data_IF_885705931573
#
_entry.id   IF_885705931573
#
_cell.length_a   1.000
_cell.length_b   1.000
_cell.length_c   1.000
_cell.angle_alpha   90.00
_cell.angle_beta   90.00
_cell.angle_gamma   90.00
#
_symmetry.space_group_name_H-M   'P 1'
#
loop_
_entity.id
_entity.type
_entity.pdbx_description
1 polymer ?
#
# COMPACT_ATOMS: atom_id res chain seq x y z
N UNK A 1 -1.68 -32.79 42.18
CA UNK A 1 -2.59 -32.76 41.45
C UNK A 1 -3.12 -31.89 41.35
N UNK A 2 -2.59 -31.29 39.62
CA UNK A 2 -3.49 -30.11 39.09
C UNK A 2 -2.64 -30.53 37.69
N UNK A 3 -3.84 -30.11 36.68
CA UNK A 3 -4.08 -30.88 35.65
C UNK A 3 -2.69 -29.94 34.94
N UNK A 4 -1.75 -30.73 34.00
CA UNK A 4 -0.58 -30.12 33.03
C UNK A 4 -1.41 -30.36 31.92
N UNK A 5 -1.83 -30.71 31.32
CA UNK A 5 -2.56 -30.92 30.11
C UNK A 5 -4.17 -31.05 29.91
N UNK A 6 -4.61 -29.75 28.98
CA UNK A 6 -5.71 -29.89 28.39
C UNK A 6 -6.73 -28.31 28.67
N UNK A 7 -6.26 -27.51 28.98
CA UNK A 7 -6.25 -25.91 29.14
C UNK A 7 -6.61 -25.84 27.47
N UNK A 8 -7.70 -26.11 26.62
CA UNK A 8 -8.59 -25.64 25.74
C UNK A 8 -7.98 -24.65 25.39
N UNK A 9 -6.93 -23.88 24.53
CA UNK A 9 -6.42 -22.88 24.17
C UNK A 9 -7.47 -21.71 24.00
N UNK A 10 -8.16 -20.65 24.82
CA UNK A 10 -8.79 -19.57 24.16
C UNK A 10 -9.51 -20.09 22.00
N UNK A 11 -9.92 -20.77 22.02
CA UNK A 11 -10.41 -20.95 20.61
C UNK A 11 -10.29 -19.45 20.07
N UNK A 12 -9.91 -18.72 19.28
CA UNK A 12 -9.74 -17.63 18.96
C UNK A 12 -10.97 -17.66 18.11
N UNK A 13 -12.42 -16.38 18.09
CA UNK A 13 -13.13 -16.65 17.31
C UNK A 13 -12.61 -17.09 16.25
N UNK A 14 -13.88 -17.84 15.64
CA UNK A 14 -13.52 -17.97 14.06
C UNK A 14 -13.45 -17.35 13.30
N UNK A 15 -12.71 -16.69 12.20
CA UNK A 15 -12.76 -15.58 11.49
C UNK A 15 -14.53 -15.25 10.87
N UNK A 16 -14.29 -14.22 11.20
CA UNK A 16 -16.20 -13.64 10.52
C UNK A 16 -16.15 -12.94 9.20
N UNK A 17 -17.16 -13.51 8.36
CA UNK A 17 -17.29 -12.06 7.14
C UNK A 17 -16.83 -11.11 7.51
N UNK A 18 -17.54 -10.43 8.76
CA UNK A 18 -17.41 -9.19 8.68
C UNK A 18 -15.72 -8.92 9.03
N UNK A 19 -14.98 -10.09 9.82
CA UNK A 19 -13.83 -9.38 9.98
C UNK A 19 -12.98 -9.51 8.16
N UNK A 20 -13.37 -10.49 7.22
CA UNK A 20 -12.82 -10.64 6.32
C UNK A 20 -12.86 -9.30 5.48
N UNK A 21 -14.24 -8.34 5.58
CA UNK A 21 -14.86 -7.32 4.93
C UNK A 21 -14.06 -5.96 5.59
N UNK A 22 -14.30 -5.99 6.75
CA UNK A 22 -12.92 -4.80 7.59
C UNK A 22 -11.33 -5.15 7.26
N UNK A 23 -11.02 -6.07 6.72
CA UNK A 23 -9.60 -6.08 6.49
C UNK A 23 -9.41 -5.30 4.76
N UNK A 24 -10.41 -6.40 4.18
CA UNK A 24 -10.80 -5.92 2.68
C UNK A 24 -10.91 -3.91 2.65
N UNK A 25 -11.69 -3.64 3.27
CA UNK A 25 -11.84 -2.39 3.30
C UNK A 25 -10.46 -1.68 4.31
N UNK A 26 -10.12 -1.95 5.03
CA UNK A 26 -8.54 -1.51 5.19
C UNK A 26 -7.58 -1.32 4.84
N UNK A 27 -7.07 -2.50 3.24
CA UNK A 27 -6.54 -2.84 2.13
C UNK A 27 -6.84 -1.97 1.43
N UNK A 28 -8.32 -1.24 0.97
CA UNK A 28 -8.44 -0.73 -0.12
C UNK A 28 -7.94 0.53 0.50
N UNK A 29 -8.86 1.48 1.11
CA UNK A 29 -8.25 2.40 1.77
C UNK A 29 -6.35 2.71 1.50
N UNK A 30 -5.76 1.75 2.24
CA UNK A 30 -4.07 1.76 1.59
C UNK A 30 -3.86 2.14 -0.15
N UNK A 31 -4.76 1.20 -0.59
CA UNK A 31 -3.84 1.21 -1.79
C UNK A 31 -4.93 2.47 -2.91
N UNK A 32 -5.33 3.03 -2.16
CA UNK A 32 -6.25 4.60 -2.64
C UNK A 32 -5.42 5.66 -2.44
N UNK A 33 -4.78 5.45 -0.80
CA UNK A 33 -3.77 6.20 -0.52
C UNK A 33 -2.51 6.35 -0.98
N UNK A 34 -2.27 5.03 -1.34
CA UNK A 34 -1.09 4.92 -2.47
C UNK A 34 -1.21 5.43 -3.57
N UNK A 35 -2.25 5.47 -4.72
CA UNK A 35 -2.50 5.56 -6.05
C UNK A 35 -2.70 7.25 -5.76
N UNK A 36 -3.55 7.69 -4.64
CA UNK A 36 -3.74 9.48 -4.44
C UNK A 36 -1.81 9.86 -4.67
N UNK A 37 -1.36 9.26 -4.03
CA UNK A 37 0.35 9.73 -3.95
C UNK A 37 1.22 9.59 -4.95
N UNK A 38 0.82 8.14 -5.80
CA UNK A 38 1.84 8.13 -7.21
C UNK A 38 1.39 9.13 -7.95
N UNK A 39 -0.33 9.44 -8.04
CA UNK A 39 -0.43 10.46 -8.93
C UNK A 39 -0.19 12.05 -9.15
N UNK A 40 -0.02 12.20 -7.72
CA UNK A 40 0.78 13.37 -7.26
C UNK A 40 2.11 13.58 -7.50
N UNK A 41 2.82 12.66 -7.42
CA UNK A 41 4.31 12.52 -7.69
C UNK A 41 4.48 12.23 -9.19
N UNK A 42 3.83 11.73 -10.39
CA UNK A 42 3.55 11.53 -11.68
C UNK A 42 3.54 12.90 -12.14
N UNK A 43 2.25 14.08 -11.87
CA UNK A 43 2.33 15.01 -11.88
C UNK A 43 3.08 16.04 -11.35
N UNK A 44 4.01 15.67 -10.77
CA UNK A 44 5.49 16.62 -10.06
C UNK A 44 6.63 16.46 -11.45
N UNK A 45 6.75 15.07 -11.69
CA UNK A 45 7.32 14.84 -12.47
C UNK A 45 7.09 15.69 -13.93
N UNK A 46 6.12 15.53 -14.31
CA UNK A 46 5.38 15.86 -15.42
C UNK A 46 5.69 17.24 -15.24
N UNK A 47 5.87 18.07 -14.46
CA UNK A 47 6.05 19.74 -14.68
C UNK A 47 7.24 19.92 -14.46
N UNK A 48 8.22 18.93 -13.79
CA UNK A 48 9.82 19.29 -14.17
C UNK A 48 10.17 19.13 -15.08
N UNK A 49 9.86 17.75 -15.81
CA UNK A 49 10.22 17.63 -17.53
C UNK A 49 10.14 18.59 -18.29
N UNK A 50 8.75 18.75 -18.36
CA UNK A 50 8.50 20.29 -18.86
C UNK A 50 9.12 21.38 -18.88
N UNK A 51 9.71 21.63 -17.91
CA UNK A 51 10.88 22.72 -18.01
C UNK A 51 11.97 22.37 -18.22
N UNK A 52 12.47 21.06 -18.51
CA UNK A 52 14.32 20.55 -18.53
C UNK A 52 13.84 20.39 -20.15
N UNK A 53 15.26 20.96 -20.85
CA UNK A 53 15.56 20.81 -22.13
C UNK A 53 16.03 19.18 -21.97
N UNK A 54 15.91 18.81 -23.47
CA UNK A 54 16.05 17.28 -23.69
C UNK A 54 17.86 17.19 -23.44
N UNK A 55 17.69 15.89 -23.01
CA UNK A 55 19.08 15.84 -22.71
C UNK A 55 19.50 14.37 -21.62
N UNK A 56 20.45 14.59 -20.15
CA UNK A 56 20.35 13.11 -19.50
C UNK A 56 19.86 13.44 -18.32
N UNK A 57 19.58 14.87 -18.01
CA UNK A 57 18.65 14.84 -16.49
C UNK A 57 17.35 14.66 -16.83
N UNK A 58 16.30 14.75 -18.45
CA UNK A 58 15.56 14.67 -18.17
C UNK A 58 14.95 13.31 -18.31
N UNK A 59 16.03 12.67 -19.21
CA UNK A 59 15.46 11.14 -19.47
C UNK A 59 15.68 10.42 -18.02
N UNK A 60 16.61 10.85 -17.31
CA UNK A 60 16.69 9.86 -15.77
C UNK A 60 15.28 10.42 -14.94
N UNK A 61 14.76 11.61 -15.15
CA UNK A 61 13.47 11.80 -14.55
C UNK A 61 12.40 11.05 -15.28
N UNK A 62 12.24 10.96 -16.40
CA UNK A 62 11.77 9.96 -17.30
C UNK A 62 11.55 8.53 -16.75
N UNK A 63 12.97 7.95 -16.51
CA UNK A 63 13.10 6.43 -16.07
C UNK A 63 12.54 6.71 -14.41
N UNK A 64 12.53 7.76 -13.75
CA UNK A 64 12.15 7.55 -12.39
C UNK A 64 10.75 7.70 -12.04
N UNK A 65 10.06 8.16 -13.05
CA UNK A 65 8.42 8.48 -13.38
C UNK A 65 7.81 7.28 -13.59
N UNK A 66 8.94 6.17 -14.47
CA UNK A 66 8.24 4.90 -15.19
C UNK A 66 8.50 3.74 -13.98
N UNK A 67 9.12 3.63 -13.17
CA UNK A 67 9.35 2.75 -11.47
C UNK A 67 8.27 3.17 -10.38
#
# INVERSE_FOLDING_TARGET
>A
MRRIFGTSGKKEPQPTLTDAIANIDSRTESIEKKIARLDGELVKYKDQMKKMREGPGKNQLKQKALR
#
